data_IF_624095851164
#
_entry.id   IF_624095851164
#
_cell.length_a   1.000
_cell.length_b   1.000
_cell.length_c   1.000
_cell.angle_alpha   90.00
_cell.angle_beta   90.00
_cell.angle_gamma   90.00
#
_symmetry.space_group_name_H-M   'P 1'
#
loop_
_entity.id
_entity.type
_entity.pdbx_description
1 polymer ?
#
# COMPACT_ATOMS: atom_id res chain seq x y z
N UNK A 1 -21.73 -13.81 -4.27
CA UNK A 1 -20.97 -13.73 -3.42
C UNK A 1 -19.18 -14.15 -3.40
N UNK A 2 -19.62 -15.31 -4.00
CA UNK A 2 -17.96 -16.01 -4.61
C UNK A 2 -16.86 -15.50 -5.33
N UNK A 3 -17.83 -15.26 -6.28
CA UNK A 3 -17.35 -14.53 -7.68
C UNK A 3 -16.08 -13.26 -7.84
N UNK A 4 -16.42 -12.05 -6.31
CA UNK A 4 -15.74 -11.42 -5.39
C UNK A 4 -14.71 -11.68 -4.67
N UNK A 5 -15.02 -12.66 -4.01
CA UNK A 5 -13.81 -13.16 -3.59
C UNK A 5 -12.90 -13.73 -4.34
N UNK A 6 -13.10 -14.38 -5.30
CA UNK A 6 -12.25 -15.21 -6.45
C UNK A 6 -11.54 -14.01 -6.74
N UNK A 7 -11.96 -12.96 -7.15
CA UNK A 7 -11.80 -11.68 -7.78
C UNK A 7 -10.22 -10.97 -6.81
N UNK A 8 -10.58 -10.99 -5.11
CA UNK A 8 -10.29 -10.33 -4.23
C UNK A 8 -8.95 -11.59 -4.33
N UNK A 9 -8.59 -12.55 -4.37
CA UNK A 9 -7.65 -13.96 -3.87
C UNK A 9 -6.69 -13.67 -4.92
N UNK A 10 -7.04 -13.46 -6.62
CA UNK A 10 -6.16 -13.49 -7.25
C UNK A 10 -5.69 -12.19 -7.65
N UNK A 11 -6.28 -11.10 -6.59
CA UNK A 11 -5.92 -9.72 -6.84
C UNK A 11 -4.51 -9.95 -5.75
N UNK A 12 -4.56 -10.54 -4.42
CA UNK A 12 -4.04 -11.06 -3.62
C UNK A 12 -2.59 -11.88 -3.53
N UNK A 13 -2.68 -13.01 -5.15
CA UNK A 13 -1.75 -13.80 -5.38
C UNK A 13 -1.01 -13.17 -6.64
N UNK A 14 -1.11 -11.66 -7.06
CA UNK A 14 -0.93 -10.71 -7.91
C UNK A 14 0.12 -10.00 -7.48
N UNK A 15 0.01 -9.98 -5.73
CA UNK A 15 1.23 -8.53 -4.99
C UNK A 15 1.84 -9.64 -4.76
N UNK A 16 1.62 -10.84 -4.22
CA UNK A 16 2.70 -12.40 -3.74
C UNK A 16 3.58 -12.56 -4.66
N UNK A 17 2.75 -12.63 -6.47
CA UNK A 17 3.55 -12.80 -7.78
C UNK A 17 4.78 -11.78 -7.93
N UNK A 18 4.40 -10.43 -7.67
CA UNK A 18 4.78 -9.05 -8.00
C UNK A 18 5.86 -8.68 -6.84
N UNK A 19 5.62 -9.09 -5.90
CA UNK A 19 6.95 -9.41 -4.88
C UNK A 19 7.66 -10.31 -4.89
N UNK A 20 7.49 -12.00 -5.54
CA UNK A 20 8.74 -12.76 -5.68
C UNK A 20 9.54 -12.26 -7.25
N UNK A 21 8.46 -11.50 -8.05
CA UNK A 21 10.03 -10.79 -8.99
C UNK A 21 10.93 -9.88 -8.52
N UNK A 22 10.06 -8.95 -7.79
CA UNK A 22 10.89 -7.97 -7.38
C UNK A 22 12.06 -8.56 -6.69
N UNK A 23 12.21 -9.65 -5.69
CA UNK A 23 13.29 -10.60 -5.48
C UNK A 23 14.16 -10.96 -5.90
N UNK A 24 13.30 -11.72 -7.31
CA UNK A 24 13.93 -12.26 -8.19
C UNK A 24 15.11 -11.47 -9.13
N UNK A 25 14.39 -9.96 -9.13
CA UNK A 25 15.53 -9.06 -9.81
C UNK A 25 16.57 -8.74 -8.94
N UNK A 26 15.99 -8.60 -7.22
CA UNK A 26 17.00 -7.89 -6.41
C UNK A 26 18.22 -8.82 -6.44
N UNK A 27 17.96 -10.42 -6.47
CA UNK A 27 19.00 -11.47 -6.61
C UNK A 27 19.79 -11.41 -7.40
N UNK A 28 19.52 -11.29 -9.06
CA UNK A 28 20.09 -11.61 -9.75
C UNK A 28 20.66 -10.48 -10.51
N UNK A 29 20.38 -8.98 -9.55
CA UNK A 29 20.94 -7.98 -10.25
C UNK A 29 21.98 -7.90 -8.80
N UNK A 30 23.17 -8.22 -8.96
CA UNK A 30 24.20 -7.27 -8.35
C UNK A 30 24.24 -6.04 -8.61
N UNK A 31 23.12 -4.95 -8.27
CA UNK A 31 22.93 -3.61 -8.17
C UNK A 31 24.07 -3.07 -7.62
N UNK A 32 25.35 -2.83 -7.92
CA UNK A 32 26.51 -2.01 -7.63
C UNK A 32 25.11 -0.55 -7.70
N UNK A 33 25.72 0.04 -7.19
CA UNK A 33 24.88 1.67 -6.47
C UNK A 33 25.98 2.02 -7.57
N UNK A 34 26.09 2.79 -8.53
CA UNK A 34 26.76 2.96 -9.62
C UNK A 34 26.79 4.65 -8.96
N UNK A 35 27.30 4.74 -8.09
CA UNK A 35 27.67 6.59 -7.50
C UNK A 35 28.51 6.86 -8.99
N UNK A 36 28.06 8.07 -9.30
CA UNK A 36 28.22 8.61 -10.84
C UNK A 36 27.76 8.56 -12.11
N UNK A 37 27.30 9.95 -13.03
CA UNK A 37 26.86 9.68 -14.50
C UNK A 37 25.54 8.94 -14.62
N UNK A 38 24.40 10.28 -14.50
CA UNK A 38 23.54 10.25 -15.34
C UNK A 38 22.57 9.41 -15.36
N UNK A 39 22.06 8.46 -14.67
CA UNK A 39 21.03 7.95 -15.01
C UNK A 39 19.69 7.79 -13.31
N UNK A 40 19.66 8.84 -12.85
CA UNK A 40 18.82 9.33 -12.23
C UNK A 40 17.30 9.29 -12.14
N UNK A 41 17.41 9.54 -13.46
CA UNK A 41 15.99 9.64 -14.05
C UNK A 41 15.31 8.07 -14.44
N UNK A 42 15.72 6.91 -13.98
CA UNK A 42 15.31 6.27 -14.72
C UNK A 42 14.86 5.31 -13.51
N UNK A 43 15.76 5.51 -12.13
CA UNK A 43 15.16 4.75 -10.49
C UNK A 43 13.70 5.45 -10.37
N UNK A 44 13.52 6.72 -10.34
CA UNK A 44 12.76 6.83 -10.00
C UNK A 44 11.14 6.98 -9.84
N UNK A 45 11.39 6.78 -11.77
CA UNK A 45 10.07 6.46 -12.04
C UNK A 45 9.60 5.45 -12.01
N UNK A 46 10.88 4.07 -12.15
CA UNK A 46 10.19 2.40 -11.51
C UNK A 46 9.68 2.91 -10.25
N UNK A 47 10.20 3.64 -9.27
CA UNK A 47 10.02 3.30 -7.68
C UNK A 47 8.34 4.09 -7.98
N UNK A 48 8.03 5.35 -8.38
CA UNK A 48 6.59 5.29 -8.63
C UNK A 48 5.76 4.29 -9.25
N UNK A 49 6.18 3.74 -10.23
CA UNK A 49 5.66 2.52 -10.78
C UNK A 49 5.39 1.53 -10.45
N UNK A 50 6.15 0.83 -9.28
CA UNK A 50 6.18 0.26 -8.21
C UNK A 50 5.11 0.70 -7.08
N UNK A 51 4.70 2.10 -6.94
CA UNK A 51 4.06 2.26 -5.81
C UNK A 51 2.70 2.47 -6.43
N UNK A 52 2.50 3.05 -7.52
CA UNK A 52 0.87 3.25 -8.31
C UNK A 52 0.23 1.66 -8.46
N UNK A 53 1.00 0.93 -8.77
CA UNK A 53 0.87 -0.49 -9.14
C UNK A 53 0.33 -1.41 -8.09
N UNK A 54 1.00 -1.01 -6.67
CA UNK A 54 0.53 -1.53 -5.78
C UNK A 54 -0.54 -0.94 -4.99
N UNK A 55 -0.79 0.59 -5.31
CA UNK A 55 -1.76 0.84 -4.69
C UNK A 55 -3.08 0.61 -5.74
N UNK A 56 -2.91 0.55 -6.61
CA UNK A 56 -4.25 0.03 -8.14
C UNK A 56 -4.38 -1.37 -7.45
N UNK A 57 -3.41 -2.41 -7.26
CA UNK A 57 -4.24 -3.54 -6.58
C UNK A 57 -5.00 -3.04 -5.19
N UNK A 58 -4.79 -2.50 -4.09
CA UNK A 58 -5.65 -2.40 -3.10
C UNK A 58 -6.70 -1.72 -3.13
N UNK A 59 -6.62 -0.44 -4.64
CA UNK A 59 -7.68 -0.17 -5.06
C UNK A 59 -8.80 -1.07 -5.36
N UNK A 60 -8.56 -2.45 -6.17
CA UNK A 60 -8.96 -3.44 -6.54
C UNK A 60 -10.12 -4.19 -5.72
N UNK A 61 -9.09 -4.43 -4.88
CA UNK A 61 -9.27 -4.95 -3.65
C UNK A 61 -10.71 -4.35 -3.12
N UNK A 62 -10.17 -3.07 -2.44
CA UNK A 62 -11.54 -2.23 -2.11
C UNK A 62 -12.62 -1.99 -3.09
N UNK A 63 -12.61 -2.64 -4.41
CA UNK A 63 -13.66 -2.01 -5.18
C UNK A 63 -14.47 -3.40 -5.32
N UNK A 64 -13.61 -4.55 -5.22
CA UNK A 64 -14.57 -5.60 -4.95
C UNK A 64 -15.41 -5.84 -3.86
N UNK A 65 -14.91 -5.20 -2.66
CA UNK A 65 -15.30 -4.99 -1.82
C UNK A 65 -16.66 -4.57 -1.32
N UNK A 66 -16.73 -3.07 -2.22
CA UNK A 66 -17.50 -2.29 -2.41
C UNK A 66 -18.58 -2.68 -3.23
N UNK A 67 -18.29 -3.85 -4.02
CA UNK A 67 -19.66 -4.61 -5.10
C UNK A 67 -20.36 -5.26 -4.48
N UNK A 68 -19.58 -5.65 -3.01
CA UNK A 68 -20.51 -7.09 -2.28
C UNK A 68 -21.94 -6.32 -2.02
N UNK A 69 -23.21 -7.01 -1.47
CA UNK A 69 -23.97 -6.90 -1.08
C UNK A 69 -23.39 -6.93 0.63
N UNK A 70 -24.18 -6.19 1.59
CA UNK A 70 -23.57 -6.02 3.43
C UNK A 70 -22.00 -6.16 3.01
N UNK A 71 -21.22 -5.59 2.51
CA UNK A 71 -19.85 -5.79 2.86
C UNK A 71 -19.48 -4.90 4.13
N UNK A 72 -18.07 -5.20 3.93
CA UNK A 72 -17.33 -4.64 5.56
C UNK A 72 -17.19 -3.27 5.77
N UNK A 73 -17.48 -2.17 4.54
CA UNK A 73 -18.10 -1.02 4.62
C UNK A 73 -19.27 -0.36 5.84
N UNK A 74 -20.06 -1.33 5.32
CA UNK A 74 -21.42 -1.11 6.29
C UNK A 74 -21.14 -1.13 7.96
N UNK A 75 -20.53 -1.39 7.85
CA UNK A 75 -20.09 -1.90 9.08
C UNK A 75 -19.89 -0.78 10.25
N UNK A 76 -20.51 -0.45 11.42
CA UNK A 76 -20.74 0.92 12.32
C UNK A 76 -19.22 1.28 12.71
N UNK A 77 -17.96 0.08 12.56
CA UNK A 77 -16.46 0.50 12.75
C UNK A 77 -16.04 1.28 11.92
N UNK A 78 -16.46 1.43 11.11
CA UNK A 78 -16.15 2.32 9.41
C UNK A 78 -16.05 4.40 10.61
N UNK A 79 -16.88 4.68 11.19
CA UNK A 79 -17.36 5.74 12.25
C UNK A 79 -15.57 6.25 12.72
N UNK A 80 -15.06 5.22 13.24
CA UNK A 80 -13.93 5.37 14.43
C UNK A 80 -12.69 4.75 13.53
N UNK A 81 -12.74 4.29 12.44
CA UNK A 81 -11.13 3.40 11.70
C UNK A 81 -10.33 4.23 11.12
N UNK A 82 -11.02 5.63 11.00
CA UNK A 82 -9.71 7.12 10.63
C UNK A 82 -8.64 6.95 11.79
N UNK A 83 -9.39 6.98 13.53
CA UNK A 83 -8.84 7.10 14.16
C UNK A 83 -7.90 5.99 14.61
N UNK A 84 -8.80 4.73 14.25
CA UNK A 84 -7.77 3.32 14.38
C UNK A 84 -6.54 3.15 13.78
N UNK A 85 -6.72 4.04 12.07
CA UNK A 85 -5.86 4.22 11.45
C UNK A 85 -4.77 5.00 11.84
N UNK A 86 -4.77 5.92 12.25
CA UNK A 86 -3.49 7.10 13.02
C UNK A 86 -2.83 6.31 14.23
N UNK A 87 -3.70 5.68 14.99
CA UNK A 87 -3.04 4.73 16.44
C UNK A 87 -2.11 4.14 16.00
N UNK A 88 -2.89 3.19 14.97
CA UNK A 88 -2.39 1.51 14.54
C UNK A 88 -0.72 2.16 13.66
N UNK A 89 -0.86 3.44 12.66
CA UNK A 89 -0.20 3.96 11.87
C UNK A 89 1.05 4.72 12.93
N UNK A 90 0.78 5.05 13.72
CA UNK A 90 2.19 6.02 14.62
C UNK A 90 3.02 5.08 15.38
N UNK A 91 2.18 3.71 16.28
CA UNK A 91 2.61 2.61 16.38
C UNK A 91 3.35 1.96 15.71
N UNK A 92 3.12 1.57 14.70
CA UNK A 92 3.84 1.29 13.80
C UNK A 92 5.12 1.54 13.15
N UNK A 93 4.60 2.92 13.06
CA UNK A 93 6.55 4.10 12.79
C UNK A 93 7.20 3.64 13.77
N UNK A 94 6.99 3.66 15.10
CA UNK A 94 7.67 3.89 16.01
C UNK A 94 8.38 2.35 16.32
N UNK A 95 7.38 1.64 15.71
CA UNK A 95 8.10 -0.35 16.28
C UNK A 95 8.47 -0.40 15.18
N UNK A 96 8.63 0.40 14.14
CA UNK A 96 9.43 0.03 13.21
C UNK A 96 11.03 0.84 13.08
N UNK A 97 11.15 2.14 13.74
CA UNK A 97 12.19 2.96 13.96
C UNK A 97 12.77 2.45 14.91
N UNK A 98 12.04 1.83 16.35
CA UNK A 98 13.10 0.88 17.20
C UNK A 98 12.84 -0.21 16.89
N UNK A 99 12.60 -1.27 16.23
CA UNK A 99 13.14 -2.22 15.63
C UNK A 99 14.39 -2.26 14.97
N UNK A 100 14.51 -1.17 14.26
CA UNK A 100 15.67 -1.17 13.36
C UNK A 100 16.73 -0.31 13.90
N UNK A 101 16.46 0.30 14.81
CA UNK A 101 17.79 0.74 15.49
C UNK A 101 18.12 0.19 16.62
N UNK A 102 17.28 -0.19 17.18
CA UNK A 102 17.89 -1.35 18.71
C UNK A 102 17.31 -2.52 18.52
N UNK A 103 16.37 -2.92 17.84
CA UNK A 103 16.20 -4.30 17.68
C UNK A 103 16.55 -5.19 16.54
N UNK A 104 16.43 -6.18 16.49
CA UNK A 104 16.97 -7.16 15.67
C UNK A 104 15.65 -6.80 14.04
N UNK A 105 15.15 -5.95 13.52
CA UNK A 105 14.87 -5.78 12.37
C UNK A 105 15.74 -5.98 11.38
N UNK A 106 17.40 -5.31 12.05
CA UNK A 106 18.00 -5.24 10.42
C UNK A 106 18.83 -5.90 10.26
N UNK A 107 18.98 -7.26 11.05
CA UNK A 107 18.86 -9.04 11.31
C UNK A 107 18.58 -9.46 10.10
N UNK A 108 17.15 -9.27 10.29
CA UNK A 108 15.93 -10.05 9.67
C UNK A 108 15.94 -9.43 8.29
N UNK A 109 15.88 -8.06 8.06
CA UNK A 109 16.16 -7.94 6.89
C UNK A 109 17.69 -8.30 5.96
N UNK A 110 18.19 -8.38 7.03
CA UNK A 110 19.75 -9.12 6.21
C UNK A 110 20.04 -10.41 5.65
N UNK A 111 18.75 -10.88 6.87
CA UNK A 111 18.24 -12.60 6.24
C UNK A 111 17.54 -12.81 5.44
N UNK A 112 16.35 -12.22 5.04
CA UNK A 112 15.02 -12.17 4.60
C UNK A 112 15.16 -10.40 3.98
N UNK A 113 15.65 -10.19 2.54
CA UNK A 113 15.62 -8.89 2.54
C UNK A 113 13.97 -8.84 1.92
N UNK A 114 13.11 -9.98 1.48
CA UNK A 114 11.71 -9.89 1.17
C UNK A 114 11.30 -9.08 2.53
N UNK A 115 11.30 -8.75 3.48
CA UNK A 115 10.84 -8.34 4.79
C UNK A 115 10.97 -7.01 4.21
N UNK A 116 11.94 -6.08 3.86
CA UNK A 116 11.66 -4.97 3.55
C UNK A 116 10.41 -4.72 2.18
N UNK A 117 9.84 -5.27 1.49
CA UNK A 117 8.76 -5.15 0.83
C UNK A 117 7.77 -5.52 1.74
N UNK A 118 7.43 -6.16 2.50
CA UNK A 118 6.16 -6.63 3.29
C UNK A 118 5.72 -5.40 3.97
N UNK A 119 7.12 -4.67 4.37
CA UNK A 119 6.67 -3.24 5.60
C UNK A 119 6.42 -2.42 4.57
N UNK A 120 7.19 -2.26 3.57
CA UNK A 120 6.90 -1.04 2.39
C UNK A 120 5.49 -1.33 2.21
N UNK A 121 4.96 -2.32 1.53
CA UNK A 121 3.31 -2.32 0.77
C UNK A 121 2.58 -2.61 2.55
N UNK A 122 2.64 -3.08 3.63
CA UNK A 122 2.05 -2.82 4.24
C UNK A 122 1.42 -0.97 4.80
N UNK A 123 3.15 -0.31 5.11
CA UNK A 123 2.52 1.36 5.21
C UNK A 123 2.11 2.12 4.18
N UNK A 124 2.46 1.06 2.58
CA UNK A 124 1.87 1.71 1.66
C UNK A 124 0.15 1.53 1.87
N UNK A 125 -0.71 0.51 2.25
CA UNK A 125 -1.84 -0.09 2.45
C UNK A 125 -2.25 0.72 3.64
N UNK A 126 -1.76 1.07 4.96
CA UNK A 126 -2.01 1.87 6.02
C UNK A 126 -2.05 3.36 5.20
N UNK A 127 -1.61 3.62 4.62
CA UNK A 127 -1.59 5.30 3.94
C UNK A 127 -3.18 5.34 2.95
N UNK A 128 -3.63 4.29 2.14
CA UNK A 128 -4.57 4.22 1.63
C UNK A 128 -5.41 4.07 2.21
N UNK A 129 -5.77 2.95 3.70
CA UNK A 129 -6.88 3.01 4.07
C UNK A 129 -6.78 3.67 5.02
N UNK A 130 -6.32 5.05 5.38
CA UNK A 130 -6.33 5.62 6.51
C UNK A 130 -6.93 6.90 5.37
N UNK A 131 -6.55 7.28 3.86
CA UNK A 131 -7.14 7.98 2.85
C UNK A 131 -8.88 7.60 2.91
N UNK A 132 -8.51 6.50 2.59
CA UNK A 132 -10.18 5.61 2.06
C UNK A 132 -11.24 6.14 3.86
N UNK A 133 -10.45 6.06 4.97
CA UNK A 133 -11.74 5.56 6.05
C UNK A 133 -12.36 6.87 6.72
N UNK A 134 -10.95 8.13 5.86
CA UNK A 134 -11.18 9.34 6.04
C UNK A 134 -12.63 10.10 4.97
N UNK A 135 -12.31 9.43 3.81
CA UNK A 135 -13.70 9.52 2.22
C UNK A 135 -14.33 9.26 2.77
N UNK A 136 -14.48 7.65 3.23
CA UNK A 136 -16.01 6.68 3.30
C UNK A 136 -16.31 7.71 4.48
N UNK A 137 -15.83 7.55 5.57
CA UNK A 137 -16.85 8.89 6.71
C UNK A 137 -17.19 10.36 6.52
N UNK A 138 -16.51 10.80 5.51
CA UNK A 138 -17.07 11.87 5.18
C UNK A 138 -18.09 12.09 3.97
N UNK A 139 -18.44 11.11 3.45
CA UNK A 139 -19.62 10.47 2.32
C UNK A 139 -20.14 9.44 2.65
N UNK A 140 -20.14 8.88 4.08
CA UNK A 140 -21.48 7.70 4.30
C UNK A 140 -22.76 7.69 3.82
N UNK A 141 -23.31 8.84 3.98
CA UNK A 141 -24.50 9.06 3.92
C UNK A 141 -25.09 9.85 2.68
N UNK A 142 -23.99 10.06 1.31
CA UNK A 142 -24.50 10.99 0.21
C UNK A 142 -24.02 10.28 -1.07
N UNK A 143 -23.28 8.95 -0.75
CA UNK A 143 -22.40 8.94 -2.55
C UNK A 143 -22.64 6.83 -2.42
N UNK A 144 -22.00 6.98 -3.05
CA UNK A 144 -22.63 5.17 -3.64
C UNK A 144 -20.92 4.57 -3.07
N UNK A 145 -20.87 3.63 -2.84
CA UNK A 145 -19.33 3.13 -1.66
C UNK A 145 -18.46 3.09 -2.74
N UNK A 146 -18.79 2.47 -4.37
CA UNK A 146 -17.60 2.47 -5.30
C UNK A 146 -17.29 3.90 -5.70
N UNK A 147 -18.00 5.37 -5.50
CA UNK A 147 -17.85 6.03 -5.63
C UNK A 147 -16.47 6.78 -4.64
N UNK A 148 -16.53 6.58 -3.44
CA UNK A 148 -15.77 6.49 -2.62
C UNK A 148 -14.25 6.00 -2.70
N UNK A 149 -14.74 4.57 -2.91
CA UNK A 149 -13.19 3.66 -3.83
C UNK A 149 -12.23 4.80 -4.47
N UNK A 150 -13.10 5.02 -5.68
CA UNK A 150 -12.31 5.56 -6.86
C UNK A 150 -11.79 6.88 -6.45
N UNK A 151 -12.57 7.49 -5.91
CA UNK A 151 -12.18 9.20 -4.74
C UNK A 151 -11.08 8.99 -4.02
N UNK A 152 -10.48 8.18 -3.42
CA UNK A 152 -10.01 7.50 -1.81
C UNK A 152 -8.70 7.41 -3.18
N UNK A 153 -8.61 6.32 -4.25
CA UNK A 153 -7.61 5.89 -5.24
C UNK A 153 -7.13 7.43 -5.60
N UNK A 154 -7.51 7.96 -6.18
CA UNK A 154 -7.08 9.21 -6.72
C UNK A 154 -6.49 10.54 -6.15
N UNK A 155 -7.13 10.56 -4.66
CA UNK A 155 -6.24 11.34 -3.67
C UNK A 155 -4.70 10.11 -3.08
N UNK A 156 -4.98 8.71 -3.17
CA UNK A 156 -3.82 8.45 -2.43
C UNK A 156 -2.66 8.41 -4.38
N UNK A 157 -3.15 8.35 -5.03
CA UNK A 157 -2.29 8.65 -6.33
C UNK A 157 -1.57 10.10 -6.31
N UNK A 158 -2.57 11.06 -5.69
CA UNK A 158 -2.17 12.19 -6.21
C UNK A 158 -1.60 12.53 -5.13
N UNK A 159 -1.32 11.97 -4.01
CA UNK A 159 -0.66 12.36 -2.80
C UNK A 159 0.99 11.88 -2.92
N UNK A 160 1.02 10.63 -3.61
CA UNK A 160 2.11 10.08 -3.79
C UNK A 160 3.17 10.83 -5.34
N UNK A 161 2.31 11.54 -5.90
CA UNK A 161 2.57 12.33 -6.84
C UNK A 161 3.01 13.59 -6.95
N UNK A 162 2.43 13.86 -6.17
CA UNK A 162 3.45 15.20 -5.34
C UNK A 162 4.17 15.34 -4.28
N UNK A 163 4.29 14.35 -3.50
CA UNK A 163 6.15 13.35 -3.05
C UNK A 163 6.30 13.39 -3.89
N UNK A 164 6.40 12.47 -5.03
CA UNK A 164 7.31 12.30 -6.17
C UNK A 164 8.20 13.57 -6.89
N UNK A 165 7.29 14.52 -6.76
CA UNK A 165 7.95 15.84 -7.32
C UNK A 165 8.46 16.96 -6.58
N UNK A 166 8.61 16.32 -5.02
CA UNK A 166 8.66 17.59 -4.24
C UNK A 166 10.18 16.79 -3.52
N UNK A 167 10.57 15.54 -3.65
CA UNK A 167 11.84 14.78 -3.46
C UNK A 167 12.52 15.05 -4.75
#
# INVERSE_FOLDING_TARGET
MMKWIIYQILTLSIIVFFMWILDYINENRTIQHSSSEWTAVNSTFITFYIIAFIVSCFYLLFLFEAKKDNGLFDRSFWAVMPKMCVIIGVLSIILFLTGGTIGPIMVWIEQWPSLIYVFFIYFLFLIFLFIFSIEHKKHRYKQRKEKTVHISFTWTILLFFVLFFLI
#
